data_IF_656289375993
#
_entry.id   IF_656289375993
#
_cell.length_a   1.000
_cell.length_b   1.000
_cell.length_c   1.000
_cell.angle_alpha   90.00
_cell.angle_beta   90.00
_cell.angle_gamma   90.00
#
_symmetry.space_group_name_H-M   'P 1'
#
loop_
_entity.id
_entity.type
_entity.pdbx_description
1 polymer ?
#
# COMPACT_ATOMS: atom_id res chain seq x y z
N UNK A 1 6.95 -72.14 10.20
CA UNK A 1 7.25 -71.20 10.53
C UNK A 1 6.87 -70.09 11.95
N UNK A 2 6.74 -70.44 13.31
CA UNK A 2 6.52 -69.18 14.11
C UNK A 2 6.88 -68.55 14.40
N UNK A 3 6.24 -67.31 14.08
CA UNK A 3 6.56 -65.67 15.17
C UNK A 3 5.35 -65.69 15.98
N UNK A 4 6.42 -65.17 17.41
CA UNK A 4 5.97 -64.84 18.62
C UNK A 4 5.23 -63.18 18.59
N UNK A 5 4.19 -63.54 19.90
CA UNK A 5 3.69 -62.37 19.75
C UNK A 5 4.74 -62.03 20.49
N UNK A 6 4.78 -60.41 20.82
CA UNK A 6 5.52 -59.65 21.82
C UNK A 6 4.25 -58.27 22.56
N UNK A 7 4.00 -58.01 24.04
CA UNK A 7 3.01 -57.01 24.29
C UNK A 7 3.67 -55.46 24.29
N UNK A 8 2.60 -55.05 24.25
CA UNK A 8 2.07 -53.60 24.93
C UNK A 8 3.21 -52.57 25.47
N UNK A 9 3.21 -51.76 25.16
CA UNK A 9 3.49 -50.36 25.72
C UNK A 9 2.59 -49.56 25.29
N UNK A 10 1.42 -49.41 25.78
CA UNK A 10 0.53 -48.07 25.80
C UNK A 10 1.27 -46.91 26.77
N UNK A 11 1.32 -45.45 26.69
CA UNK A 11 1.90 -44.31 26.59
C UNK A 11 0.53 -43.44 26.63
N UNK A 12 -0.42 -43.82 27.54
CA UNK A 12 -1.48 -42.53 27.25
C UNK A 12 -0.18 -41.43 28.07
N UNK A 13 -0.38 -40.24 27.08
CA UNK A 13 -0.29 -39.11 27.40
C UNK A 13 -1.19 -38.54 27.23
N UNK A 14 -2.22 -37.69 28.22
CA UNK A 14 -3.43 -36.80 27.85
C UNK A 14 -2.36 -35.64 27.98
N UNK A 15 -2.40 -35.03 26.37
CA UNK A 15 -2.66 -33.52 25.75
C UNK A 15 -4.15 -32.96 26.32
N UNK A 16 -3.57 -32.39 27.70
CA UNK A 16 -4.95 -31.79 27.95
C UNK A 16 -4.38 -30.49 27.43
N UNK A 17 -5.77 -30.27 25.81
CA UNK A 17 -5.91 -29.54 25.12
C UNK A 17 -6.12 -28.52 26.26
N UNK A 18 -5.57 -27.35 26.89
CA UNK A 18 -5.44 -25.64 26.57
C UNK A 18 -5.92 -25.20 25.61
N UNK A 19 -7.06 -25.40 25.02
CA UNK A 19 -7.35 -24.60 24.32
C UNK A 19 -7.55 -22.93 24.95
N UNK A 20 -5.80 -22.53 24.69
CA UNK A 20 -6.36 -21.24 24.55
C UNK A 20 -6.96 -20.88 23.27
N UNK A 21 -7.87 -20.07 23.26
CA UNK A 21 -8.49 -19.86 22.41
C UNK A 21 -7.34 -18.60 21.54
N UNK A 22 -7.17 -19.14 20.63
CA UNK A 22 -6.35 -18.58 19.65
C UNK A 22 -7.13 -17.25 19.05
N UNK A 23 -6.73 -16.39 19.95
CA UNK A 23 -7.28 -14.84 19.75
C UNK A 23 -6.81 -14.31 18.17
N UNK A 24 -7.58 -14.33 17.23
CA UNK A 24 -6.64 -14.30 15.93
C UNK A 24 -5.72 -13.35 15.96
N UNK A 25 -4.74 -13.14 15.24
CA UNK A 25 -3.69 -12.26 15.59
C UNK A 25 -4.12 -10.22 14.73
N UNK A 26 -5.10 -10.95 14.03
CA UNK A 26 -5.67 -10.05 12.89
C UNK A 26 -6.97 -9.45 13.49
N UNK A 27 -8.41 -9.96 14.65
CA UNK A 27 -9.21 -8.85 15.25
C UNK A 27 -9.01 -7.73 15.02
N UNK A 28 -8.52 -7.45 13.96
CA UNK A 28 -8.64 -5.60 13.57
C UNK A 28 -9.97 -4.85 13.60
N UNK A 29 -10.30 -4.50 15.15
CA UNK A 29 -11.52 -4.15 15.59
C UNK A 29 -11.69 -3.11 14.52
N UNK A 30 -12.60 -2.54 13.63
CA UNK A 30 -13.18 -1.66 13.04
C UNK A 30 -12.80 -0.29 13.06
N UNK A 31 -11.60 0.36 12.98
CA UNK A 31 -11.09 1.62 12.60
C UNK A 31 -10.70 2.27 13.81
N UNK A 32 -11.31 1.95 15.15
CA UNK A 32 -11.44 2.93 15.82
C UNK A 32 -10.04 3.39 16.84
N UNK A 33 -9.56 1.89 17.25
CA UNK A 33 -8.39 2.09 18.15
C UNK A 33 -6.93 1.01 17.62
N UNK A 34 -5.85 1.79 18.00
CA UNK A 34 -4.86 1.04 17.25
C UNK A 34 -4.44 -0.50 18.29
N UNK A 35 -4.93 -1.60 18.33
CA UNK A 35 -3.78 -2.59 18.76
C UNK A 35 -2.48 -2.69 19.15
N UNK A 36 -2.14 -3.05 20.14
CA UNK A 36 -0.43 -2.84 20.36
C UNK A 36 -0.20 -4.14 20.58
N UNK A 37 0.51 -4.31 19.98
CA UNK A 37 1.80 -5.65 20.81
C UNK A 37 2.64 -5.29 21.36
N UNK A 38 2.81 -6.44 22.33
CA UNK A 38 4.40 -6.13 23.46
C UNK A 38 5.36 -5.85 22.49
N UNK A 39 5.67 -6.31 21.19
CA UNK A 39 6.79 -5.46 20.76
C UNK A 39 6.52 -4.12 20.20
N UNK A 40 5.27 -3.80 19.75
CA UNK A 40 5.18 -2.43 19.38
C UNK A 40 4.95 -1.32 20.69
N UNK A 41 4.76 -1.86 21.72
CA UNK A 41 4.82 -1.10 22.99
C UNK A 41 6.30 -1.18 23.54
N UNK A 42 7.37 -2.34 23.71
CA UNK A 42 8.10 -1.94 23.76
C UNK A 42 9.45 -1.09 22.25
N UNK A 43 8.69 -0.98 21.44
CA UNK A 43 9.12 0.04 20.62
C UNK A 43 9.37 1.46 20.64
N UNK A 44 8.01 1.63 20.82
CA UNK A 44 7.19 2.77 21.57
C UNK A 44 8.29 3.44 22.70
N UNK A 45 8.39 2.62 23.73
CA UNK A 45 9.19 3.03 25.13
C UNK A 45 10.35 3.35 24.94
N UNK A 46 11.03 2.63 23.32
CA UNK A 46 13.01 2.76 23.81
C UNK A 46 13.17 2.95 22.26
N UNK A 47 12.09 3.68 21.53
CA UNK A 47 12.98 4.45 20.32
C UNK A 47 13.45 6.12 20.50
N UNK A 48 12.53 6.70 21.61
CA UNK A 48 13.31 7.92 21.82
C UNK A 48 14.83 7.93 22.74
N UNK A 49 15.38 6.81 23.32
CA UNK A 49 16.52 6.44 23.83
C UNK A 49 17.54 6.40 22.97
N UNK A 50 17.09 5.79 21.23
CA UNK A 50 18.25 5.54 20.74
C UNK A 50 18.34 6.62 19.61
N UNK A 51 19.81 7.34 19.15
CA UNK A 51 19.88 7.96 18.44
C UNK A 51 20.21 8.04 16.95
N UNK A 52 20.33 8.86 15.85
CA UNK A 52 20.20 8.17 14.44
C UNK A 52 18.91 8.17 13.38
N UNK A 53 19.14 7.30 12.40
CA UNK A 53 17.83 7.83 11.23
C UNK A 53 16.70 6.63 11.73
N UNK A 54 15.55 6.95 11.25
CA UNK A 54 14.43 5.91 12.28
C UNK A 54 14.50 4.43 11.85
N UNK A 55 15.17 4.29 10.67
CA UNK A 55 15.53 2.69 10.09
C UNK A 55 16.40 1.98 10.77
N UNK A 56 17.55 2.86 11.40
CA UNK A 56 18.84 2.24 11.95
C UNK A 56 18.01 2.17 13.28
N UNK A 57 17.21 3.20 14.21
CA UNK A 57 16.71 2.72 15.91
C UNK A 57 15.49 1.37 15.44
N UNK A 58 14.91 1.32 14.00
CA UNK A 58 14.03 -0.02 14.24
C UNK A 58 14.34 -0.82 13.98
N UNK A 59 15.80 -1.17 13.16
CA UNK A 59 16.53 -2.51 12.88
C UNK A 59 17.44 -2.79 14.51
N UNK A 60 17.98 -1.75 15.18
CA UNK A 60 18.66 -2.29 16.65
C UNK A 60 17.55 -2.97 17.34
N UNK A 61 16.17 -1.99 17.89
CA UNK A 61 15.08 -2.24 18.29
C UNK A 61 14.59 -3.81 18.15
N UNK A 62 14.28 -3.75 16.94
CA UNK A 62 14.05 -4.92 16.46
C UNK A 62 14.99 -6.35 16.45
N UNK A 63 16.48 -6.18 16.66
CA UNK A 63 17.71 -7.39 17.15
C UNK A 63 17.40 -7.43 18.31
N UNK A 64 16.94 -6.25 19.07
CA UNK A 64 17.41 -6.42 20.45
C UNK A 64 15.98 -7.54 21.24
N UNK A 65 15.03 -6.93 20.48
CA UNK A 65 13.93 -7.63 20.92
C UNK A 65 13.69 -8.89 20.52
N UNK A 66 14.49 -9.20 19.10
CA UNK A 66 14.81 -11.19 19.67
C UNK A 66 15.70 -11.50 20.28
N UNK A 67 16.48 -10.76 20.76
CA UNK A 67 17.27 -11.31 21.40
C UNK A 67 17.25 -11.38 23.18
N UNK A 68 15.77 -10.31 23.56
CA UNK A 68 15.62 -10.26 24.90
C UNK A 68 14.79 -11.84 25.37
N UNK A 69 14.75 -11.65 26.49
CA UNK A 69 14.22 -13.28 27.80
C UNK A 69 12.93 -12.92 27.23
N UNK A 70 12.49 -14.17 27.28
CA UNK A 70 11.14 -14.16 26.91
C UNK A 70 9.89 -13.87 28.39
N UNK A 71 10.77 -13.71 29.66
CA UNK A 71 10.08 -12.96 30.86
C UNK A 71 10.39 -11.35 30.38
N UNK A 72 10.82 -11.02 29.50
CA UNK A 72 10.53 -9.24 28.94
C UNK A 72 9.82 -9.42 28.35
N UNK A 73 9.77 -10.27 26.98
CA UNK A 73 8.39 -10.54 26.08
C UNK A 73 6.82 -10.46 26.66
N UNK A 74 7.06 -11.57 27.54
CA UNK A 74 5.54 -11.98 28.56
C UNK A 74 5.59 -10.13 29.09
N UNK A 75 5.91 -9.24 29.79
CA UNK A 75 5.80 -7.90 30.58
C UNK A 75 5.16 -7.29 29.33
N UNK A 76 6.02 -7.62 28.78
CA UNK A 76 5.28 -6.14 27.28
C UNK A 76 4.30 -6.85 26.56
N UNK A 77 3.62 -7.96 26.52
CA UNK A 77 2.71 -8.78 26.28
C UNK A 77 1.62 -8.88 27.22
N UNK A 78 1.61 -8.70 28.62
CA UNK A 78 0.64 -8.40 29.26
C UNK A 78 -0.13 -6.81 29.14
N UNK A 79 1.46 -5.58 29.67
CA UNK A 79 1.40 -4.28 29.65
C UNK A 79 0.77 -4.25 28.33
N UNK A 80 0.56 -4.39 27.12
CA UNK A 80 0.40 -4.27 26.22
C UNK A 80 -1.45 -4.59 26.08
N UNK A 81 -1.28 -5.78 26.87
CA UNK A 81 -3.30 -6.51 26.52
C UNK A 81 -3.59 -5.15 27.55
N UNK A 82 -3.32 -5.14 28.92
CA UNK A 82 -3.88 -3.92 29.58
C UNK A 82 -4.06 -2.59 28.81
N UNK A 83 -3.30 -2.05 28.24
CA UNK A 83 -3.12 -0.93 27.36
C UNK A 83 -4.56 -1.19 26.36
N UNK A 84 -4.79 -2.44 25.39
CA UNK A 84 -5.55 -2.68 24.51
C UNK A 84 -7.14 -2.52 25.00
N UNK A 85 -7.04 -2.99 26.25
CA UNK A 85 -8.25 -3.16 27.27
C UNK A 85 -8.96 -1.77 27.50
N UNK A 86 -7.78 -1.04 28.27
CA UNK A 86 -7.88 0.45 28.54
C UNK A 86 -8.33 1.12 27.55
N UNK A 87 -7.74 1.35 26.24
CA UNK A 87 -7.76 1.53 24.87
C UNK A 87 -9.53 1.35 24.31
N UNK A 88 -10.11 -0.30 24.44
CA UNK A 88 -11.33 -0.67 24.21
C UNK A 88 -12.29 0.14 24.91
N UNK A 89 -12.24 0.30 26.61
CA UNK A 89 -13.18 1.05 27.26
C UNK A 89 -13.10 2.34 27.38
N UNK A 90 -12.21 3.10 27.16
CA UNK A 90 -12.30 4.65 26.48
C UNK A 90 -13.14 4.52 24.92
N UNK A 91 -12.87 3.96 24.22
CA UNK A 91 -13.71 3.71 23.15
C UNK A 91 -15.41 3.81 22.95
N UNK A 92 -15.47 2.33 23.76
CA UNK A 92 -16.97 1.95 24.22
C UNK A 92 -17.33 3.32 24.73
N UNK A 93 -16.97 3.75 26.29
CA UNK A 93 -17.51 4.82 26.85
C UNK A 93 -17.79 6.21 25.71
N UNK A 94 -17.32 6.37 24.68
CA UNK A 94 -17.78 7.10 23.90
C UNK A 94 -18.84 7.29 23.65
N UNK A 95 -19.87 8.84 23.58
CA UNK A 95 -21.04 8.76 22.55
C UNK A 95 -21.37 8.27 21.16
N UNK A 96 -22.22 7.56 21.03
CA UNK A 96 -22.50 6.91 19.82
C UNK A 96 -22.00 8.09 18.28
N UNK A 97 -22.51 9.60 18.22
CA UNK A 97 -22.00 9.94 17.67
C UNK A 97 -20.61 10.27 17.23
N UNK A 98 -19.77 10.14 18.02
CA UNK A 98 -18.40 10.42 17.74
C UNK A 98 -17.51 8.49 17.64
N UNK A 99 -18.39 7.94 18.21
CA UNK A 99 -17.98 6.54 17.53
C UNK A 99 -18.47 6.88 16.08
N UNK A 100 -19.33 6.53 15.54
CA UNK A 100 -19.50 7.05 14.32
C UNK A 100 -18.50 8.18 13.33
N UNK A 101 -18.27 9.07 13.78
CA UNK A 101 -17.29 9.73 13.50
C UNK A 101 -15.74 9.29 13.79
N UNK A 102 -15.48 8.15 14.23
CA UNK A 102 -14.05 7.53 14.13
C UNK A 102 -14.21 6.78 13.29
N UNK A 103 -15.28 5.62 13.53
CA UNK A 103 -15.11 4.91 12.31
C UNK A 103 -14.99 5.40 10.86
N UNK A 104 -16.04 6.41 10.21
CA UNK A 104 -15.92 7.19 9.21
C UNK A 104 -14.62 7.94 9.30
N UNK A 105 -13.94 8.45 9.54
CA UNK A 105 -12.64 8.78 9.62
C UNK A 105 -11.57 7.87 9.34
N UNK A 106 -11.78 6.35 9.85
CA UNK A 106 -10.68 5.72 9.65
C UNK A 106 -11.07 4.59 8.25
N UNK A 107 -12.36 4.46 7.57
CA UNK A 107 -12.98 4.14 6.65
C UNK A 107 -12.03 4.95 5.43
N UNK A 108 -12.63 6.36 5.69
CA UNK A 108 -12.13 7.17 4.65
C UNK A 108 -10.69 7.03 4.60
N UNK A 109 -10.06 7.19 5.64
CA UNK A 109 -8.35 6.92 5.43
C UNK A 109 -7.79 5.46 5.20
N UNK A 110 -8.13 4.32 5.00
CA UNK A 110 -8.28 3.40 4.54
C UNK A 110 -8.73 3.49 3.05
N UNK A 111 -9.67 4.22 2.65
CA UNK A 111 -10.15 4.40 1.29
C UNK A 111 -8.92 4.84 0.37
N UNK A 112 -8.97 5.91 0.72
CA UNK A 112 -7.92 6.99 0.32
C UNK A 112 -6.34 6.31 0.58
N UNK A 113 -5.61 5.29 1.17
CA UNK A 113 -4.61 4.62 1.10
C UNK A 113 -4.68 3.30 -0.47
N UNK A 114 -5.97 2.90 0.21
CA UNK A 114 -5.78 2.16 -1.24
C UNK A 114 -6.28 2.81 -2.58
N UNK A 115 -7.06 3.68 -3.01
CA UNK A 115 -6.58 4.63 -4.01
C UNK A 115 -5.41 4.98 -3.94
N UNK A 116 -4.85 5.36 -3.63
CA UNK A 116 -3.05 5.59 -3.67
C UNK A 116 -2.58 4.38 -3.74
N UNK A 117 -2.37 3.16 -3.49
CA UNK A 117 -2.16 1.58 -3.76
C UNK A 117 -2.43 1.55 -5.38
N UNK A 118 -3.78 1.36 -5.22
CA UNK A 118 -4.41 0.91 -6.70
C UNK A 118 -3.92 2.06 -7.93
N UNK A 119 -3.39 3.29 -7.60
CA UNK A 119 -2.89 4.12 -8.46
C UNK A 119 -1.53 3.82 -8.75
N UNK A 120 -0.53 3.12 -7.81
CA UNK A 120 0.82 2.80 -8.33
C UNK A 120 0.69 1.66 -9.09
N UNK A 121 -0.13 0.67 -8.05
CA UNK A 121 0.04 -0.71 -9.03
C UNK A 121 -0.14 -0.36 -10.46
N UNK A 122 -1.54 0.38 -10.71
CA UNK A 122 -2.04 0.77 -12.51
C UNK A 122 -0.75 1.30 -13.10
N UNK A 123 -0.06 2.62 -12.46
CA UNK A 123 1.39 2.95 -13.18
C UNK A 123 2.20 2.25 -13.55
N UNK A 124 2.65 1.12 -12.16
CA UNK A 124 3.31 -0.02 -12.37
C UNK A 124 3.27 -0.60 -13.71
N UNK A 125 2.01 -1.07 -13.64
CA UNK A 125 1.22 -2.10 -14.91
C UNK A 125 1.42 -1.35 -16.21
N UNK A 126 1.18 -0.02 -16.32
CA UNK A 126 1.12 0.17 -17.38
C UNK A 126 3.03 0.96 -17.62
N UNK A 127 3.87 0.92 -16.76
CA UNK A 127 5.22 1.23 -17.18
C UNK A 127 5.85 -0.22 -17.66
N UNK A 128 5.31 -1.22 -16.70
CA UNK A 128 5.43 -2.96 -17.71
C UNK A 128 5.33 -3.17 -18.78
N UNK A 129 3.94 -3.02 -19.16
CA UNK A 129 3.70 -2.88 -20.88
C UNK A 129 4.19 -1.86 -21.79
N UNK A 130 4.90 -0.96 -20.88
CA UNK A 130 5.53 0.15 -22.15
C UNK A 130 6.73 -0.14 -22.12
N UNK A 131 7.21 -0.88 -21.33
CA UNK A 131 8.78 -1.16 -21.26
C UNK A 131 8.53 -2.45 -22.64
N UNK A 132 7.84 -3.45 -21.86
CA UNK A 132 7.44 -4.66 -23.07
C UNK A 132 7.62 -4.51 -24.48
N UNK A 133 6.36 -3.34 -24.71
CA UNK A 133 6.12 -3.49 -26.31
C UNK A 133 7.33 -2.09 -26.51
N UNK A 134 7.82 -1.44 -26.07
CA UNK A 134 9.14 -0.48 -26.23
C UNK A 134 8.90 1.15 -26.55
N UNK A 135 7.45 0.86 -26.36
CA UNK A 135 6.64 2.46 -26.39
C UNK A 135 5.44 2.81 -25.15
N UNK A 136 5.78 4.32 -24.88
CA UNK A 136 4.90 4.60 -23.79
C UNK A 136 3.86 5.03 -24.41
N UNK A 137 2.44 5.40 -23.42
CA UNK A 137 1.58 5.82 -24.00
C UNK A 137 1.63 6.98 -24.66
N UNK A 138 1.09 7.26 -26.06
CA UNK A 138 1.42 8.41 -26.27
C UNK A 138 0.19 9.30 -25.70
N UNK A 139 0.60 11.23 -26.00
CA UNK A 139 0.22 12.12 -25.16
C UNK A 139 -1.19 12.22 -26.22
N UNK A 140 -2.53 13.49 -25.45
CA UNK A 140 -3.23 13.56 -26.70
C UNK A 140 -2.97 14.86 -27.49
N UNK A 141 -3.30 15.57 -28.32
CA UNK A 141 -2.76 16.66 -29.09
C UNK A 141 -2.32 17.61 -28.64
N UNK A 142 -2.92 17.96 -27.32
CA UNK A 142 -3.17 18.83 -26.68
C UNK A 142 -1.49 18.49 -25.68
N UNK A 143 -1.55 17.81 -25.32
CA UNK A 143 -0.60 17.36 -24.32
C UNK A 143 0.97 17.04 -25.65
N UNK A 144 0.97 17.28 -27.13
CA UNK A 144 1.90 16.99 -27.93
C UNK A 144 2.09 18.14 -28.19
N UNK A 145 0.74 18.91 -28.43
CA UNK A 145 1.56 20.42 -28.47
C UNK A 145 1.83 21.67 -27.11
N UNK A 146 1.98 20.66 -26.03
CA UNK A 146 2.40 21.38 -24.84
C UNK A 146 4.01 20.81 -24.55
N UNK A 147 4.09 19.27 -24.79
CA UNK A 147 5.21 19.44 -25.33
C UNK A 147 6.24 20.00 -26.41
N UNK A 148 5.49 20.16 -27.32
CA UNK A 148 6.60 20.69 -28.31
C UNK A 148 6.62 22.74 -27.59
N UNK A 149 5.65 23.06 -26.92
CA UNK A 149 6.03 24.17 -26.19
C UNK A 149 6.87 24.48 -25.57
N UNK A 150 7.31 23.66 -24.89
CA UNK A 150 8.49 23.29 -23.59
C UNK A 150 9.75 23.03 -24.66
N UNK A 151 9.82 22.30 -25.43
CA UNK A 151 11.14 21.69 -26.32
C UNK A 151 11.54 22.92 -26.96
N UNK A 152 10.66 24.24 -26.93
CA UNK A 152 10.71 25.22 -27.89
C UNK A 152 11.13 26.31 -26.87
N UNK A 153 11.00 26.27 -25.60
CA UNK A 153 10.96 27.00 -24.69
C UNK A 153 11.42 26.66 -23.16
N UNK A 154 12.99 26.04 -23.72
CA UNK A 154 13.38 25.36 -22.41
C UNK A 154 13.94 25.65 -21.21
N UNK A 155 13.44 27.22 -21.09
CA UNK A 155 13.94 27.68 -19.45
C UNK A 155 12.44 28.79 -18.99
N UNK A 156 11.20 27.62 -19.41
CA UNK A 156 9.86 28.10 -18.97
C UNK A 156 10.12 26.74 -17.86
N UNK A 157 9.69 27.66 -16.51
CA UNK A 157 9.22 26.95 -15.56
C UNK A 157 8.02 26.18 -15.96
N UNK A 158 6.97 25.29 -15.67
CA UNK A 158 5.73 25.08 -15.33
C UNK A 158 5.33 25.33 -14.18
N UNK A 159 3.83 26.56 -14.87
CA UNK A 159 3.46 27.35 -13.30
C UNK A 159 1.91 27.85 -14.35
N UNK A 160 0.95 28.16 -13.13
CA UNK A 160 -0.07 28.62 -13.62
C UNK A 160 -0.51 29.69 -14.98
N UNK A 161 0.31 30.32 -14.96
CA UNK A 161 0.43 31.48 -15.59
C UNK A 161 1.15 31.49 -17.25
N UNK A 162 1.62 30.43 -17.14
CA UNK A 162 2.46 29.63 -18.61
C UNK A 162 1.58 28.39 -19.29
N UNK A 163 0.89 28.06 -17.94
CA UNK A 163 -0.14 27.06 -18.59
C UNK A 163 -1.15 27.64 -19.19
N UNK A 164 -2.00 28.76 -18.94
CA UNK A 164 -2.81 29.60 -19.15
C UNK A 164 -2.39 30.47 -20.41
N UNK A 165 -1.35 30.38 -20.61
CA UNK A 165 -0.59 31.04 -22.21
C UNK A 165 -0.29 29.79 -23.33
N UNK A 166 -0.31 28.33 -22.56
CA UNK A 166 -0.16 27.95 -23.42
C UNK A 166 -1.75 27.46 -23.78
N UNK A 167 -2.65 27.38 -23.13
CA UNK A 167 -4.37 26.83 -23.03
C UNK A 167 -4.65 28.00 -24.43
N UNK A 168 -4.39 29.31 -24.01
CA UNK A 168 -4.80 30.45 -24.49
C UNK A 168 -3.88 29.78 -26.33
N UNK A 169 -3.14 29.64 -26.59
CA UNK A 169 -2.63 29.61 -27.83
C UNK A 169 -2.94 28.30 -28.54
N UNK A 170 -3.56 26.93 -27.50
CA UNK A 170 -4.05 26.55 -28.23
C UNK A 170 -5.18 26.95 -28.51
N UNK A 171 -6.08 27.50 -28.05
CA UNK A 171 -7.29 27.65 -28.17
C UNK A 171 -7.79 28.73 -29.68
N UNK A 172 -6.54 29.14 -30.34
CA UNK A 172 -6.36 30.86 -30.76
C UNK A 172 -5.49 29.69 -32.10
N UNK A 173 -4.98 28.49 -32.36
CA UNK A 173 -4.73 27.71 -33.33
C UNK A 173 -5.74 27.67 -34.20
N UNK A 174 -5.43 27.59 -35.53
CA UNK A 174 -6.75 27.55 -36.60
C UNK A 174 -7.33 26.02 -36.24
N UNK A 175 -8.45 26.04 -36.59
CA UNK A 175 -9.24 24.62 -36.89
C UNK A 175 -8.68 23.30 -37.53
N UNK A 176 -8.42 23.93 -39.10
CA UNK A 176 -7.26 22.81 -40.06
C UNK A 176 -6.22 22.13 -39.26
N UNK A 177 -5.18 22.95 -38.42
CA UNK A 177 -4.16 22.76 -37.53
C UNK A 177 -4.68 21.65 -36.45
N UNK A 178 -5.29 22.49 -35.49
CA UNK A 178 -6.53 21.37 -34.40
C UNK A 178 -6.64 20.05 -34.79
N UNK A 179 -7.19 19.73 -36.20
CA UNK A 179 -7.63 18.45 -36.78
C UNK A 179 -6.94 17.52 -36.81
N UNK A 180 -5.69 18.22 -37.42
CA UNK A 180 -4.19 17.31 -37.77
C UNK A 180 -3.95 17.02 -37.13
N UNK A 181 -3.32 17.81 -35.66
CA UNK A 181 -3.12 17.64 -34.47
C UNK A 181 -3.73 16.31 -34.06
N UNK A 182 -5.30 16.65 -34.22
CA UNK A 182 -6.05 15.29 -33.49
C UNK A 182 -6.18 13.71 -34.07
N UNK A 183 -5.80 14.31 -35.35
CA UNK A 183 -5.58 12.95 -36.30
C UNK A 183 -4.48 12.16 -35.53
N UNK A 184 -3.38 12.89 -35.89
CA UNK A 184 -1.80 12.14 -35.73
C UNK A 184 -1.66 11.72 -34.08
N UNK A 185 -2.59 12.20 -33.55
CA UNK A 185 -2.47 11.77 -31.97
C UNK A 185 -3.43 10.73 -31.77
N UNK A 186 -4.70 10.82 -32.37
CA UNK A 186 -5.07 9.37 -33.00
C UNK A 186 -4.69 7.98 -33.37
N UNK A 187 -3.91 8.48 -34.36
CA UNK A 187 -3.08 7.32 -35.11
C UNK A 187 -2.14 7.09 -34.18
N UNK A 188 -1.44 7.73 -33.87
CA UNK A 188 -0.68 7.53 -32.87
C UNK A 188 -0.87 6.47 -31.50
N UNK A 189 -1.90 7.21 -30.89
CA UNK A 189 -2.95 6.12 -29.68
C UNK A 189 -3.34 4.73 -30.31
N UNK A 190 -4.06 4.55 -31.82
CA UNK A 190 -4.43 3.22 -32.11
C UNK A 190 -3.19 2.64 -32.10
N UNK A 191 -2.14 2.73 -32.70
CA UNK A 191 -0.61 1.85 -33.34
C UNK A 191 -0.27 1.59 -31.42
N UNK A 192 -0.54 2.35 -30.73
CA UNK A 192 -0.05 2.29 -29.22
C UNK A 192 -1.10 0.71 -28.35
N UNK A 193 -2.47 1.08 -29.29
CA UNK A 193 -3.34 0.06 -28.52
C UNK A 193 -3.36 -1.25 -28.94
N UNK A 194 -2.80 -1.32 -30.14
CA UNK A 194 -3.02 -2.45 -31.12
C UNK A 194 -1.48 -2.87 -30.55
N UNK A 195 -0.71 -2.60 -30.35
CA UNK A 195 0.55 -3.33 -29.80
C UNK A 195 0.46 -3.03 -28.00
N UNK A 196 0.15 -3.10 -27.53
CA UNK A 196 -0.37 -3.28 -26.41
C UNK A 196 -1.63 -4.44 -26.11
N UNK A 197 -2.65 -4.35 -27.22
CA UNK A 197 -3.44 -5.52 -27.06
C UNK A 197 -2.87 -6.83 -27.61
N UNK A 198 -1.77 -6.90 -28.68
CA UNK A 198 -1.19 -8.02 -29.20
C UNK A 198 -0.10 -8.74 -27.99
N UNK A 199 0.40 -7.76 -26.96
CA UNK A 199 1.24 -7.92 -25.82
C UNK A 199 0.47 -8.61 -24.74
N UNK A 200 -0.90 -8.39 -24.55
CA UNK A 200 -1.94 -8.98 -23.53
C UNK A 200 -2.12 -9.96 -23.86
N UNK A 201 -2.97 -10.50 -25.20
CA UNK A 201 -2.75 -11.30 -26.24
C UNK A 201 -1.64 -12.43 -25.73
N UNK A 202 -0.51 -11.88 -26.27
CA UNK A 202 0.72 -12.72 -26.01
C UNK A 202 0.93 -13.59 -24.60
N UNK A 203 0.49 -12.82 -23.48
CA UNK A 203 0.40 -13.14 -22.42
C UNK A 203 -1.01 -14.16 -21.80
N UNK A 204 -1.82 -13.81 -22.23
CA UNK A 204 -2.70 -14.87 -21.63
C UNK A 204 -2.81 -16.05 -22.71
N UNK A 205 -2.00 -16.62 -23.68
CA UNK A 205 -1.89 -17.23 -24.11
C UNK A 205 -0.71 -18.16 -23.99
N UNK A 206 -0.20 -18.11 -22.57
CA UNK A 206 0.93 -18.58 -22.04
C UNK A 206 0.80 -19.13 -20.75
#
# INVERSE_FOLDING_TARGET
MFKLMSLRRSFFTSLSCFKAEAVPKNANIQGTYKIMSGYSLYVSENIAKLTGTQTLKFKELSEKWKNETQEIKELYSKKASIMNEENKEKFESLPQQEKDKLIEEAKTKREKKDKRKNKAIKREKENAIAKAIGMTKPPSAFGQFVKEYYQKNPNKVVGGKVSGEISAMWKNLSESEKEERVRKSKEEFAKWNEKKNEYIKSIENM
#
